data_IF_830010100850
#
_entry.id   IF_830010100850
#
_cell.length_a   1.000
_cell.length_b   1.000
_cell.length_c   1.000
_cell.angle_alpha   90.00
_cell.angle_beta   90.00
_cell.angle_gamma   90.00
#
_symmetry.space_group_name_H-M   'P 1'
#
loop_
_entity.id
_entity.type
_entity.pdbx_description
1 polymer ?
#
# COMPACT_ATOMS: atom_id res chain seq x y z
N UNK A 1 -30.04 3.20 -14.83
CA UNK A 1 -29.82 2.43 -13.62
C UNK A 1 -29.77 0.92 -13.51
N UNK A 2 -29.20 0.53 -12.87
CA UNK A 2 -28.82 -1.25 -12.82
C UNK A 2 -29.54 -1.47 -11.44
N UNK A 3 -30.09 -2.04 -11.08
CA UNK A 3 -30.57 -2.85 -9.88
C UNK A 3 -30.62 -4.54 -9.52
N UNK A 4 -30.37 -4.39 -8.30
CA UNK A 4 -29.49 -6.21 -8.12
C UNK A 4 -28.55 -6.86 -8.61
N UNK A 5 -28.01 -6.36 -9.25
CA UNK A 5 -26.53 -6.41 -9.87
C UNK A 5 -25.56 -7.83 -8.65
N UNK A 6 -24.49 -8.43 -9.16
CA UNK A 6 -23.49 -8.77 -8.81
C UNK A 6 -22.80 -7.49 -8.10
N UNK A 7 -21.79 -7.82 -6.81
CA UNK A 7 -21.28 -6.70 -6.25
C UNK A 7 -19.73 -6.26 -7.32
N UNK A 8 -19.79 -7.35 -7.88
CA UNK A 8 -18.31 -6.68 -9.17
C UNK A 8 -18.90 -6.60 -10.09
N UNK A 9 -20.33 -6.58 -10.63
CA UNK A 9 -20.52 -5.57 -11.50
C UNK A 9 -20.40 -3.79 -11.39
N UNK A 10 -21.24 -4.19 -9.76
CA UNK A 10 -21.35 -2.98 -9.70
C UNK A 10 -20.05 -1.96 -9.24
N UNK A 11 -18.91 -3.05 -8.61
CA UNK A 11 -17.73 -2.54 -8.55
C UNK A 11 -16.67 -2.31 -10.20
N UNK A 12 -17.14 -2.74 -11.13
CA UNK A 12 -16.69 -2.22 -12.14
C UNK A 12 -17.53 -1.11 -12.51
N UNK A 13 -18.63 -0.59 -12.72
CA UNK A 13 -18.98 0.36 -13.35
C UNK A 13 -18.59 1.57 -12.59
N UNK A 14 -18.51 1.33 -11.20
CA UNK A 14 -17.90 2.51 -10.48
C UNK A 14 -15.86 2.55 -10.94
N UNK A 15 -15.58 1.72 -11.12
CA UNK A 15 -14.05 1.73 -12.00
C UNK A 15 -13.88 2.50 -12.92
N UNK A 16 -14.85 1.75 -13.53
CA UNK A 16 -15.12 2.56 -14.99
C UNK A 16 -15.13 4.36 -15.42
N UNK A 17 -15.77 4.96 -14.14
CA UNK A 17 -15.96 6.32 -14.37
C UNK A 17 -14.69 6.66 -13.21
N UNK A 18 -14.17 6.16 -12.96
CA UNK A 18 -13.15 6.91 -11.76
C UNK A 18 -11.59 7.29 -12.41
N UNK A 19 -11.32 8.24 -12.26
CA UNK A 19 -10.03 8.67 -12.49
C UNK A 19 -9.22 8.83 -11.29
N UNK A 20 -7.58 9.03 -11.66
CA UNK A 20 -6.92 9.55 -10.43
C UNK A 20 -6.85 11.00 -10.43
N UNK A 21 -7.11 11.41 -9.22
CA UNK A 21 -7.01 12.72 -9.14
C UNK A 21 -5.47 13.31 -9.61
N UNK A 22 -5.36 15.02 -9.43
CA UNK A 22 -4.21 15.38 -9.73
C UNK A 22 -3.05 15.28 -9.11
N UNK A 23 -1.90 15.47 -9.97
CA UNK A 23 0.19 15.16 -9.63
C UNK A 23 0.10 16.43 -8.90
N UNK A 24 0.58 16.04 -7.34
CA UNK A 24 1.03 17.57 -6.59
C UNK A 24 2.76 17.05 -6.64
N UNK A 25 3.64 17.84 -6.64
CA UNK A 25 4.92 17.52 -6.47
C UNK A 25 5.46 18.00 -4.69
N UNK A 26 6.22 16.81 -4.05
CA UNK A 26 6.51 17.00 -2.16
C UNK A 26 7.70 16.92 -2.36
N UNK A 27 8.03 16.99 -0.90
CA UNK A 27 9.29 16.78 -0.14
C UNK A 27 9.61 15.03 -0.18
N UNK A 28 11.09 14.69 -0.66
CA UNK A 28 11.13 13.44 -0.09
C UNK A 28 10.87 13.01 1.19
N UNK A 29 10.93 13.79 2.34
CA UNK A 29 10.62 13.20 4.15
C UNK A 29 9.57 13.31 3.76
N UNK A 30 8.32 13.07 2.99
CA UNK A 30 6.87 13.64 3.29
C UNK A 30 6.11 12.29 2.02
N UNK A 31 7.24 11.51 1.41
CA UNK A 31 6.85 10.81 0.34
C UNK A 31 6.00 9.33 0.76
N UNK A 32 6.32 9.17 1.97
CA UNK A 32 5.92 7.58 2.38
C UNK A 32 4.84 7.73 2.46
N UNK A 33 4.00 6.35 1.44
CA UNK A 33 3.08 6.18 1.82
C UNK A 33 1.91 7.17 0.36
N UNK A 34 2.65 7.93 0.03
CA UNK A 34 1.98 8.23 -1.33
C UNK A 34 2.09 7.36 -2.65
N UNK A 35 1.74 7.93 -3.68
CA UNK A 35 1.46 7.47 -4.98
C UNK A 35 2.05 7.94 -5.98
N UNK A 36 3.68 7.40 -6.68
CA UNK A 36 3.90 8.17 -7.64
C UNK A 36 2.67 7.96 -9.07
N UNK A 37 3.01 8.99 -9.29
CA UNK A 37 2.99 9.37 -10.59
C UNK A 37 3.09 9.51 -11.85
N UNK A 38 4.42 8.98 -12.06
CA UNK A 38 5.03 8.40 -12.95
C UNK A 38 6.11 7.47 -12.56
N UNK A 39 6.77 6.84 -13.69
CA UNK A 39 7.79 5.50 -13.66
C UNK A 39 8.89 6.28 -12.88
N UNK A 40 10.01 5.51 -11.76
CA UNK A 40 10.62 6.03 -11.30
C UNK A 40 11.69 5.33 -12.22
N UNK A 41 13.11 5.74 -12.60
CA UNK A 41 13.97 5.55 -13.20
C UNK A 41 15.29 5.55 -12.20
N UNK A 42 16.24 4.80 -11.87
CA UNK A 42 17.15 4.92 -11.57
C UNK A 42 18.11 5.81 -12.88
N UNK A 43 18.81 7.40 -12.28
CA UNK A 43 19.37 7.71 -12.74
C UNK A 43 20.86 7.81 -12.93
N UNK A 44 21.75 7.16 -11.99
CA UNK A 44 23.18 6.95 -12.01
C UNK A 44 22.90 5.63 -11.45
N UNK A 45 24.48 4.99 -11.32
CA UNK A 45 24.35 3.62 -11.00
C UNK A 45 24.54 3.19 -9.58
N UNK A 46 24.23 2.26 -8.94
CA UNK A 46 24.18 2.29 -6.86
C UNK A 46 25.10 1.07 -6.67
N UNK A 47 26.37 1.00 -5.98
CA UNK A 47 26.84 2.41 -5.78
C UNK A 47 27.47 3.11 -7.37
N UNK A 48 28.12 4.08 -7.05
CA UNK A 48 28.26 5.09 -8.05
C UNK A 48 29.81 4.58 -8.84
N UNK A 49 30.98 4.18 -8.36
CA UNK A 49 31.61 3.78 -7.95
C UNK A 49 32.51 1.89 -7.84
N UNK A 50 33.36 1.59 -8.10
CA UNK A 50 33.83 0.43 -7.41
C UNK A 50 34.65 0.77 -6.17
N UNK A 51 34.20 0.00 -5.04
CA UNK A 51 34.45 -0.05 -3.55
C UNK A 51 34.80 -1.24 -3.04
N UNK A 52 35.43 -0.72 -1.98
CA UNK A 52 35.88 -1.90 -0.98
C UNK A 52 34.42 -2.33 -0.04
N UNK A 53 34.70 -3.81 0.28
CA UNK A 53 33.17 -4.11 1.00
C UNK A 53 34.41 -4.53 2.14
N UNK A 54 35.68 -3.97 2.43
CA UNK A 54 36.42 -4.34 3.99
C UNK A 54 37.41 -3.71 4.13
N UNK A 55 37.89 -3.34 5.29
CA UNK A 55 39.19 -2.46 5.59
C UNK A 55 40.47 -3.43 5.10
N UNK A 56 41.52 -2.74 4.44
CA UNK A 56 42.25 -3.88 3.86
C UNK A 56 42.72 -3.32 3.00
N UNK A 57 43.86 -3.94 1.53
CA UNK A 57 44.74 -3.25 0.94
C UNK A 57 44.50 -3.49 -0.45
N UNK A 58 44.60 -2.64 -1.31
CA UNK A 58 43.68 -2.56 -2.73
C UNK A 58 45.06 -2.87 -3.37
N UNK A 59 45.27 -3.96 -4.50
CA UNK A 59 46.60 -4.27 -5.17
C UNK A 59 46.25 -4.54 -5.94
N UNK A 60 47.37 -5.47 -7.06
CA UNK A 60 47.21 -6.12 -8.50
C UNK A 60 47.16 -7.19 -7.95
N UNK A 61 46.13 -8.16 -8.58
CA UNK A 61 45.85 -9.72 -8.08
C UNK A 61 46.75 -10.12 -8.98
N UNK A 62 47.37 -9.80 -10.03
CA UNK A 62 48.60 -10.86 -10.72
C UNK A 62 50.08 -10.17 -10.17
N UNK A 63 50.13 -9.44 -8.85
CA UNK A 63 51.17 -9.46 -7.98
C UNK A 63 51.43 -10.30 -7.31
N UNK A 64 50.34 -10.88 -6.70
CA UNK A 64 49.65 -11.70 -5.74
C UNK A 64 50.12 -13.45 -6.22
N UNK A 65 50.40 -13.38 -7.26
CA UNK A 65 50.58 -15.13 -7.54
C UNK A 65 51.57 -15.77 -6.81
N UNK A 66 51.56 -17.41 -6.34
CA UNK A 66 51.75 -17.81 -5.56
C UNK A 66 52.81 -17.28 -3.97
N UNK A 67 51.35 -16.09 -3.51
CA UNK A 67 51.90 -15.65 -2.14
C UNK A 67 51.30 -16.47 -1.62
N UNK A 68 50.90 -17.64 -2.12
CA UNK A 68 50.57 -18.75 -0.30
C UNK A 68 51.77 -19.85 -0.17
N UNK A 69 52.75 -20.06 -1.69
CA UNK A 69 53.80 -20.44 -1.31
C UNK A 69 55.01 -19.66 -0.82
N UNK A 70 55.08 -18.33 -1.27
CA UNK A 70 56.18 -17.48 -1.15
C UNK A 70 54.96 -16.18 -0.67
N UNK A 71 55.62 -15.52 0.63
CA UNK A 71 54.90 -14.38 0.49
C UNK A 71 55.44 -13.25 -0.17
N UNK A 72 54.82 -12.20 -0.67
CA UNK A 72 54.89 -11.30 -1.19
C UNK A 72 54.53 -10.01 -0.50
N UNK A 73 55.66 -8.98 -0.78
CA UNK A 73 55.92 -7.89 -0.23
C UNK A 73 55.58 -6.51 -0.52
N UNK A 74 54.49 -5.50 -0.47
CA UNK A 74 53.77 -4.47 -1.49
C UNK A 74 54.39 -3.36 -0.49
N UNK A 75 54.75 -2.06 -1.33
CA UNK A 75 54.76 -1.18 -0.80
C UNK A 75 53.68 0.01 -0.68
N UNK A 76 53.09 0.25 0.62
CA UNK A 76 51.95 1.49 0.72
C UNK A 76 52.28 2.54 0.12
N UNK A 77 51.53 3.11 -1.27
CA UNK A 77 51.50 4.09 -1.66
C UNK A 77 50.50 5.49 -1.05
N UNK A 78 49.23 4.74 -0.51
CA UNK A 78 48.47 5.71 -0.51
C UNK A 78 47.44 5.44 1.13
N UNK A 79 46.67 5.76 1.75
CA UNK A 79 45.78 6.10 2.33
C UNK A 79 43.84 6.13 1.76
N UNK A 80 43.39 4.79 1.45
CA UNK A 80 42.02 6.09 0.85
C UNK A 80 40.95 5.20 1.87
N UNK A 81 40.33 6.35 2.48
CA UNK A 81 39.35 6.44 3.27
C UNK A 81 37.91 6.55 2.41
N UNK A 82 36.59 6.26 3.03
CA UNK A 82 35.31 6.55 2.64
C UNK A 82 34.90 7.80 2.24
N UNK A 83 34.78 7.90 1.07
CA UNK A 83 34.48 9.94 0.75
C UNK A 83 36.06 10.02 -0.12
N UNK A 84 37.00 9.19 -0.29
CA UNK A 84 38.11 9.96 -0.72
C UNK A 84 38.31 9.38 -1.69
N UNK A 85 38.88 10.20 -2.72
CA UNK A 85 39.15 9.59 -4.04
C UNK A 85 40.60 9.66 -4.45
N UNK A 86 41.01 8.29 -5.11
CA UNK A 86 42.07 7.68 -4.91
C UNK A 86 42.82 8.60 -5.89
N UNK A 87 44.45 9.16 -5.60
CA UNK A 87 45.20 9.97 -6.29
C UNK A 87 45.88 9.27 -7.55
N UNK A 88 46.25 8.65 -6.58
CA UNK A 88 47.21 7.29 -7.50
C UNK A 88 47.49 6.48 -8.15
N UNK A 89 48.36 5.99 -8.99
CA UNK A 89 48.11 4.67 -9.83
C UNK A 89 48.68 3.86 -9.08
N UNK A 90 47.96 3.22 -9.05
CA UNK A 90 49.06 1.28 -8.24
C UNK A 90 49.55 0.53 -8.97
N UNK A 91 50.43 0.43 -8.96
CA UNK A 91 52.09 0.05 -10.23
C UNK A 91 52.26 -1.60 -9.43
N UNK A 92 53.20 -2.49 -10.54
CA UNK A 92 53.69 -3.56 -9.65
C UNK A 92 54.31 -3.67 -8.62
N UNK A 93 53.85 -4.26 -7.12
CA UNK A 93 54.47 -4.25 -6.01
C UNK A 93 54.18 -3.52 -4.97
N UNK A 94 52.76 -2.60 -5.82
CA UNK A 94 52.35 -1.30 -5.06
C UNK A 94 51.23 -1.82 -4.53
N UNK A 95 50.66 -1.30 -3.48
CA UNK A 95 49.35 -1.38 -2.56
C UNK A 95 48.80 0.12 -1.84
N UNK A 96 47.33 0.02 -2.02
CA UNK A 96 46.63 1.16 -1.35
C UNK A 96 46.20 0.40 -0.24
N UNK A 97 46.17 1.35 1.05
CA UNK A 97 45.39 0.81 2.50
C UNK A 97 43.75 1.24 2.19
N UNK A 98 42.98 0.60 2.13
CA UNK A 98 41.66 1.25 1.82
C UNK A 98 40.64 0.46 2.74
N UNK A 99 39.81 1.36 3.65
CA UNK A 99 38.88 1.27 4.28
C UNK A 99 37.86 0.78 3.45
N UNK A 100 36.28 0.18 4.14
CA UNK A 100 35.35 -0.30 4.13
C UNK A 100 34.52 0.97 3.51
N UNK A 101 34.23 1.21 2.26
CA UNK A 101 33.27 1.73 1.59
C UNK A 101 34.63 2.98 0.58
N UNK A 102 36.17 2.76 0.75
CA UNK A 102 36.92 3.33 0.11
C UNK A 102 37.04 2.95 -1.38
N UNK A 103 36.99 4.22 -2.64
CA UNK A 103 36.75 3.67 -3.77
C UNK A 103 38.41 2.86 -4.30
N UNK A 104 37.61 1.83 -5.66
CA UNK A 104 39.41 1.43 -6.08
C UNK A 104 40.27 2.18 -6.30
N UNK A 105 41.25 2.25 -6.26
CA UNK A 105 42.52 3.29 -7.19
C UNK A 105 42.90 2.35 -8.08
N UNK A 106 42.89 3.60 -9.20
CA UNK A 106 43.17 2.82 -10.72
C UNK A 106 44.56 2.07 -10.38
N UNK A 107 44.46 0.83 -11.90
CA UNK A 107 45.48 -0.23 -10.93
C UNK A 107 45.49 -1.71 -10.26
N UNK A 108 44.65 -1.35 -8.93
CA UNK A 108 44.32 -2.42 -8.48
C UNK A 108 43.01 -2.93 -9.01
N UNK A 109 43.09 -4.48 -8.71
CA UNK A 109 41.65 -5.08 -9.24
C UNK A 109 41.51 -6.07 -8.43
N UNK A 110 42.01 -6.25 -6.66
CA UNK A 110 41.72 -6.84 -5.89
C UNK A 110 41.98 -6.67 -4.51
N UNK A 111 40.90 -6.63 -3.61
CA UNK A 111 41.11 -6.22 -2.22
C UNK A 111 41.61 -7.19 -0.82
N UNK A 112 42.65 -7.23 -0.50
CA UNK A 112 42.60 -8.52 0.50
C UNK A 112 42.60 -7.73 2.17
N UNK A 113 41.54 -8.27 2.87
CA UNK A 113 41.00 -8.05 4.31
C UNK A 113 42.68 -8.03 4.91
N UNK A 114 42.55 -6.48 6.00
CA UNK A 114 43.43 -6.46 6.95
C UNK A 114 43.96 -7.75 7.91
N UNK A 115 42.75 -8.62 7.99
CA UNK A 115 42.97 -9.64 9.16
C UNK A 115 43.88 -10.77 8.50
N UNK A 116 44.31 -10.92 7.22
CA UNK A 116 44.66 -11.74 5.83
C UNK A 116 46.26 -11.19 6.17
N UNK A 117 46.73 -10.58 6.37
CA UNK A 117 48.12 -9.75 6.09
C UNK A 117 48.96 -9.44 7.26
N UNK A 118 50.33 -9.23 7.29
CA UNK A 118 50.99 -8.63 7.98
C UNK A 118 51.54 -6.86 7.37
N UNK A 119 51.62 -6.36 8.28
CA UNK A 119 51.74 -4.75 7.85
C UNK A 119 52.77 -4.21 8.79
N UNK A 120 53.45 -3.34 8.37
CA UNK A 120 54.73 -2.54 8.88
C UNK A 120 54.40 -1.60 8.45
N UNK A 121 55.94 -0.46 9.25
CA UNK A 121 55.51 1.00 8.51
C UNK A 121 55.98 0.92 6.73
N UNK A 122 54.97 1.16 5.99
CA UNK A 122 55.33 1.87 4.66
C UNK A 122 55.06 0.42 3.95
N UNK A 123 54.70 -0.69 4.22
CA UNK A 123 54.80 -2.12 3.85
C UNK A 123 53.54 -2.53 4.41
N UNK A 124 52.96 -3.89 3.45
CA UNK A 124 51.94 -5.16 3.47
C UNK A 124 52.51 -6.39 2.99
N UNK A 125 52.80 -7.34 4.12
CA UNK A 125 52.78 -8.33 3.38
C UNK A 125 51.63 -9.72 3.16
N UNK A 126 51.19 -10.09 1.95
CA UNK A 126 50.16 -10.97 1.10
C UNK A 126 50.68 -12.56 1.61
N UNK A 127 50.32 -13.22 2.40
CA UNK A 127 50.27 -14.54 2.08
C UNK A 127 48.90 -15.96 1.54
N UNK A 128 48.19 -14.76 0.40
CA UNK A 128 47.34 -15.13 -0.25
C UNK A 128 47.13 -14.54 -1.68
N UNK A 129 47.21 -15.23 -2.58
CA UNK A 129 47.14 -15.31 -3.88
C UNK A 129 45.60 -14.65 -4.33
N UNK A 130 45.19 -13.56 -4.69
CA UNK A 130 44.25 -13.04 -5.11
C UNK A 130 43.47 -13.43 -6.76
N UNK A 131 42.46 -13.49 -6.49
CA UNK A 131 41.55 -13.53 -8.04
C UNK A 131 41.34 -12.14 -8.82
N UNK A 132 41.71 -11.79 -9.91
CA UNK A 132 40.76 -10.54 -9.90
C UNK A 132 38.96 -10.45 -9.53
N UNK A 133 39.35 -9.11 -9.54
CA UNK A 133 37.77 -8.84 -8.52
C UNK A 133 37.83 -9.07 -7.43
N UNK A 134 38.26 -9.98 -7.02
CA UNK A 134 38.00 -10.60 -5.46
C UNK A 134 37.93 -9.18 -4.49
N UNK A 135 36.80 -9.44 -3.78
CA UNK A 135 36.20 -8.47 -2.95
C UNK A 135 36.54 -7.09 -3.47
N UNK A 136 35.87 -6.97 -4.60
CA UNK A 136 35.52 -5.25 -5.18
C UNK A 136 33.71 -5.37 -5.58
N UNK A 137 33.06 -4.26 -5.00
CA UNK A 137 31.78 -4.19 -5.10
C UNK A 137 31.38 -3.54 -6.02
N UNK A 138 31.44 -3.80 -7.27
CA UNK A 138 31.62 -3.01 -8.38
C UNK A 138 30.30 -1.76 -9.05
N UNK A 139 30.79 -0.56 -9.55
CA UNK A 139 29.73 0.13 -9.86
C UNK A 139 28.66 -0.27 -10.68
N UNK A 140 27.10 -0.20 -10.12
CA UNK A 140 25.87 -0.34 -10.84
C UNK A 140 25.69 -2.01 -10.27
N UNK A 141 27.00 -2.43 -8.94
CA UNK A 141 26.13 -3.97 -8.85
C UNK A 141 25.01 -4.08 -8.30
N UNK A 142 23.93 -2.84 -7.47
CA UNK A 142 23.31 -2.74 -6.78
C UNK A 142 21.76 -2.43 -7.74
N UNK A 143 22.19 -1.27 -8.40
CA UNK A 143 20.90 -0.89 -9.47
C UNK A 143 21.91 -0.32 -10.59
N UNK A 144 21.47 -0.71 -11.90
CA UNK A 144 22.65 0.64 -13.05
C UNK A 144 21.30 1.35 -13.13
N UNK A 145 22.08 2.78 -13.47
CA UNK A 145 21.50 3.70 -14.35
C UNK A 145 20.42 3.02 -15.82
N UNK A 146 18.97 3.43 -15.66
CA UNK A 146 18.35 3.40 -16.71
C UNK A 146 17.74 2.01 -15.83
N UNK A 147 17.59 1.40 -14.92
CA UNK A 147 16.67 0.79 -14.36
C UNK A 147 15.36 1.24 -14.14
N UNK A 148 14.16 0.60 -13.87
CA UNK A 148 13.27 0.69 -13.31
C UNK A 148 12.79 0.53 -12.07
N UNK A 149 12.90 1.32 -10.88
CA UNK A 149 13.05 1.32 -9.79
C UNK A 149 11.78 0.96 -8.94
N UNK A 150 11.02 1.74 -9.85
CA UNK A 150 9.21 1.68 -9.48
C UNK A 150 8.14 2.00 -10.51
N UNK A 151 7.33 1.66 -10.85
CA UNK A 151 6.49 1.90 -11.82
C UNK A 151 5.13 2.69 -11.39
N UNK A 152 4.72 3.91 -12.20
CA UNK A 152 3.61 4.71 -12.46
C UNK A 152 2.23 3.77 -11.31
N UNK A 153 1.92 4.35 -10.49
CA UNK A 153 0.86 3.46 -9.42
C UNK A 153 1.62 3.11 -8.06
N UNK A 154 2.60 2.81 -7.82
CA UNK A 154 3.45 1.66 -6.67
C UNK A 154 3.25 2.92 -5.37
N UNK A 155 2.96 2.28 -4.13
CA UNK A 155 2.77 2.77 -3.08
C UNK A 155 4.31 3.39 -2.53
N UNK A 156 4.78 4.46 -2.12
CA UNK A 156 6.28 4.48 -1.95
C UNK A 156 6.48 4.13 -0.35
N UNK A 157 7.25 3.19 -0.57
CA UNK A 157 7.58 2.56 0.97
C UNK A 157 9.07 2.91 1.64
N UNK A 158 9.38 2.45 2.75
CA UNK A 158 10.73 2.41 3.10
C UNK A 158 12.07 2.48 2.10
N UNK A 159 11.75 1.28 1.04
CA UNK A 159 12.76 0.93 0.03
C UNK A 159 13.09 1.94 -0.95
N UNK A 160 11.62 2.34 -1.54
CA UNK A 160 11.94 3.29 -2.86
C UNK A 160 12.06 4.64 -2.21
N UNK A 161 11.65 4.84 -0.89
CA UNK A 161 12.74 6.04 -0.26
C UNK A 161 13.82 6.54 -0.56
N UNK A 162 14.39 5.28 0.39
CA UNK A 162 15.63 5.36 0.25
C UNK A 162 16.19 5.11 -1.05
N UNK A 163 15.80 4.17 -2.16
CA UNK A 163 16.37 4.25 -3.24
C UNK A 163 16.44 5.22 -4.05
N UNK A 164 15.30 6.16 -3.85
CA UNK A 164 15.10 7.56 -5.01
C UNK A 164 16.09 8.75 -3.89
N UNK A 165 16.16 8.67 -2.51
CA UNK A 165 17.71 9.29 -2.01
C UNK A 165 18.59 9.15 -2.74
N UNK A 166 19.21 7.55 -2.76
CA UNK A 166 20.40 7.16 -3.12
C UNK A 166 20.74 7.68 -5.40
N UNK A 167 19.31 8.52 -5.80
CA UNK A 167 19.36 9.07 -6.65
C UNK A 167 18.98 10.35 -6.57
N UNK A 168 19.58 10.87 -5.91
CA UNK A 168 19.16 12.15 -5.64
C UNK A 168 17.50 12.90 -6.13
N UNK A 169 16.50 12.15 -6.23
CA UNK A 169 15.20 12.53 -6.31
C UNK A 169 14.84 13.29 -4.85
N UNK A 170 14.97 14.27 -4.81
CA UNK A 170 14.29 15.09 -3.39
C UNK A 170 13.01 15.58 -3.55
N UNK A 171 12.49 15.70 -5.14
CA UNK A 171 10.86 16.08 -4.95
C UNK A 171 10.17 14.93 -6.08
N UNK A 172 9.87 14.03 -5.65
CA UNK A 172 8.80 13.29 -6.31
C UNK A 172 7.65 13.61 -6.82
N UNK A 173 7.04 13.36 -7.94
CA UNK A 173 5.88 13.83 -8.45
C UNK A 173 4.99 12.72 -7.37
N UNK A 174 3.57 13.13 -7.24
CA UNK A 174 2.84 11.98 -6.53
C UNK A 174 1.44 12.51 -7.53
N UNK A 175 0.24 11.47 -7.01
CA UNK A 175 -0.98 11.54 -6.97
C UNK A 175 -1.31 12.64 -5.71
N UNK A 176 -1.59 13.47 -5.31
CA UNK A 176 -2.26 13.98 -4.07
C UNK A 176 -3.64 13.35 -3.51
N UNK A 177 -3.53 13.34 -1.90
CA UNK A 177 -4.36 12.23 -1.55
C UNK A 177 -6.04 12.77 -1.68
N UNK A 178 -6.76 11.74 -2.05
CA UNK A 178 -8.30 12.20 -2.28
C UNK A 178 -9.05 12.31 -1.59
N UNK A 179 -9.76 13.90 -1.30
CA UNK A 179 -10.95 14.06 -0.02
C UNK A 179 -12.53 13.62 -0.23
N UNK A 180 -12.42 12.51 0.80
CA UNK A 180 -13.80 11.81 0.58
C UNK A 180 -14.33 12.35 1.67
N UNK A 181 -15.67 12.97 1.08
CA UNK A 181 -17.00 13.48 1.93
C UNK A 181 -17.41 12.30 2.36
N UNK A 182 -18.07 12.53 3.79
CA UNK A 182 -18.90 11.97 4.80
C UNK A 182 -20.27 12.14 5.29
N UNK A 183 -20.92 11.56 5.14
CA UNK A 183 -22.79 12.32 5.32
C UNK A 183 -23.50 10.96 5.89
N UNK A 184 -23.58 11.28 6.95
CA UNK A 184 -24.54 10.27 8.06
C UNK A 184 -25.85 10.96 7.67
N UNK A 185 -26.73 10.16 7.72
CA UNK A 185 -28.10 9.68 7.66
C UNK A 185 -29.23 9.06 8.56
N UNK A 186 -29.99 10.25 9.30
CA UNK A 186 -31.15 9.44 10.22
C UNK A 186 -31.37 10.54 11.71
N UNK A 187 -32.39 10.45 11.93
CA UNK A 187 -32.61 11.64 13.07
C UNK A 187 -32.14 10.96 14.05
N UNK A 188 -32.19 9.77 14.01
CA UNK A 188 -31.84 9.13 15.84
C UNK A 188 -30.09 9.02 16.08
N UNK A 189 -29.45 9.61 14.77
CA UNK A 189 -27.84 9.79 15.03
C UNK A 189 -27.41 10.86 15.97
N UNK A 190 -26.68 10.94 16.51
CA UNK A 190 -26.00 11.66 17.73
C UNK A 190 -24.10 11.68 17.37
N UNK A 191 -23.52 12.51 17.96
CA UNK A 191 -21.94 12.62 18.01
C UNK A 191 -21.53 11.30 18.94
N UNK A 192 -20.57 11.36 19.11
CA UNK A 192 -20.00 10.23 19.82
C UNK A 192 -19.91 10.61 21.24
N UNK A 193 -19.69 11.91 21.38
CA UNK A 193 -19.77 12.44 22.81
C UNK A 193 -21.08 12.57 23.60
N UNK A 194 -21.97 12.96 22.74
CA UNK A 194 -23.64 12.96 23.48
C UNK A 194 -23.99 11.27 24.28
N UNK A 195 -24.66 11.83 25.44
CA UNK A 195 -25.19 10.64 26.13
C UNK A 195 -26.74 10.27 25.51
N UNK A 196 -26.60 9.07 24.80
CA UNK A 196 -27.79 8.44 23.85
C UNK A 196 -28.61 7.94 25.04
N UNK A 197 -29.83 8.53 25.00
CA UNK A 197 -30.76 8.43 25.85
C UNK A 197 -31.97 7.79 25.20
N UNK A 198 -33.07 6.65 25.17
CA UNK A 198 -34.10 6.21 24.58
C UNK A 198 -33.46 6.13 23.40
N UNK A 199 -34.24 5.97 22.21
CA UNK A 199 -34.24 5.76 20.65
C UNK A 199 -33.07 6.31 20.04
N UNK A 200 -32.23 6.93 20.79
CA UNK A 200 -31.19 7.38 20.08
C UNK A 200 -29.99 6.59 19.99
N UNK A 201 -28.84 6.90 18.88
CA UNK A 201 -27.79 5.92 18.97
C UNK A 201 -26.62 6.83 18.57
N UNK A 202 -24.99 6.44 18.86
CA UNK A 202 -24.33 7.35 18.07
C UNK A 202 -23.78 6.49 16.88
N UNK A 203 -23.23 8.01 15.99
CA UNK A 203 -23.15 7.39 14.89
C UNK A 203 -21.36 6.48 14.80
N UNK A 204 -21.82 5.23 14.28
CA UNK A 204 -20.47 4.67 14.59
C UNK A 204 -20.27 4.40 13.32
N UNK A 205 -20.92 4.45 12.20
CA UNK A 205 -20.57 4.29 10.85
C UNK A 205 -19.42 5.31 10.24
N UNK A 206 -19.78 6.68 10.74
CA UNK A 206 -18.71 7.94 10.50
C UNK A 206 -17.23 7.36 11.34
N UNK A 207 -17.64 6.86 12.32
CA UNK A 207 -16.04 6.69 12.55
C UNK A 207 -15.19 5.62 12.09
N UNK A 208 -15.89 4.26 11.84
CA UNK A 208 -15.06 3.00 10.94
C UNK A 208 -15.32 3.73 9.40
N UNK A 209 -16.12 4.66 8.89
CA UNK A 209 -14.88 4.98 7.56
C UNK A 209 -14.31 6.05 7.45
N UNK A 210 -14.22 7.09 8.33
CA UNK A 210 -12.89 7.98 8.49
C UNK A 210 -11.90 6.69 8.89
N UNK A 211 -12.02 5.86 9.57
CA UNK A 211 -10.65 5.04 9.98
C UNK A 211 -10.21 4.24 8.81
N UNK A 212 -11.36 3.67 8.19
CA UNK A 212 -10.64 3.01 7.03
C UNK A 212 -10.90 3.65 5.75
N UNK A 213 -10.91 5.25 5.36
CA UNK A 213 -10.03 5.91 4.34
C UNK A 213 -9.08 6.62 5.24
N UNK A 214 -8.69 6.87 6.05
CA UNK A 214 -7.43 6.80 6.61
C UNK A 214 -6.39 5.83 5.99
N UNK A 215 -7.14 4.84 6.89
CA UNK A 215 -6.04 3.57 6.53
C UNK A 215 -5.94 3.11 4.98
N UNK A 216 -6.47 3.84 4.13
CA UNK A 216 -5.98 3.56 2.85
C UNK A 216 -5.29 5.37 2.06
N UNK A 217 -4.62 6.16 3.23
CA UNK A 217 -4.06 7.32 2.38
C UNK A 217 -4.90 8.30 1.89
N UNK A 218 -5.98 8.20 1.94
CA UNK A 218 -7.31 9.51 1.41
C UNK A 218 -7.47 9.99 2.97
N UNK A 219 -8.39 11.45 2.52
CA UNK A 219 -8.73 12.39 3.48
C UNK A 219 -10.02 11.98 3.83
N UNK A 220 -10.13 11.91 5.07
CA UNK A 220 -12.05 11.78 5.31
C UNK A 220 -12.19 13.22 5.41
N UNK A 221 -13.47 13.88 5.34
CA UNK A 221 -14.05 15.03 5.54
C UNK A 221 -15.36 14.69 5.99
N UNK A 222 -15.82 15.01 7.17
CA UNK A 222 -17.43 14.83 7.53
C UNK A 222 -17.67 15.94 7.62
N UNK A 223 -18.78 16.26 6.56
CA UNK A 223 -19.54 17.12 6.40
C UNK A 223 -20.87 17.40 7.17
N UNK A 224 -21.29 16.26 7.87
CA UNK A 224 -22.17 16.73 8.66
C UNK A 224 -23.52 15.41 8.70
N UNK A 225 -24.61 15.98 9.63
CA UNK A 225 -25.53 14.84 9.47
C UNK A 225 -26.89 15.26 9.02
N UNK A 226 -27.52 14.38 8.49
CA UNK A 226 -28.04 15.19 7.51
C UNK A 226 -29.63 14.57 8.20
N UNK A 227 -30.90 15.24 8.72
CA UNK A 227 -32.30 14.55 8.97
C UNK A 227 -33.03 13.74 7.78
N UNK A 228 -33.54 12.89 8.07
CA UNK A 228 -34.68 12.04 7.28
C UNK A 228 -35.53 12.66 6.46
N UNK A 229 -35.04 13.82 5.32
CA UNK A 229 -35.61 14.14 4.89
C UNK A 229 -34.84 15.08 3.43
N UNK A 230 -35.59 14.62 2.03
CA UNK A 230 -34.69 15.24 1.01
C UNK A 230 -33.51 16.20 0.86
N UNK A 231 -34.75 17.34 1.57
CA UNK A 231 -33.63 18.56 1.08
C UNK A 231 -32.81 18.43 2.09
N UNK A 232 -32.45 17.43 3.82
CA UNK A 232 -31.51 18.09 4.20
C UNK A 232 -30.19 16.76 3.70
N UNK A 233 -30.65 15.82 3.04
CA UNK A 233 -29.93 14.90 2.72
C UNK A 233 -29.04 15.95 1.00
N UNK A 234 -29.87 16.46 0.47
CA UNK A 234 -29.31 17.08 -0.60
C UNK A 234 -28.90 18.40 -0.60
N UNK A 235 -29.03 18.71 0.89
CA UNK A 235 -28.01 20.36 1.22
C UNK A 235 -26.65 19.77 1.42
N UNK A 236 -26.46 18.53 2.09
CA UNK A 236 -24.92 18.05 2.70
C UNK A 236 -24.43 17.81 0.93
N UNK A 237 -25.34 16.94 -0.07
CA UNK A 237 -24.33 16.41 -1.43
C UNK A 237 -24.18 17.78 -1.77
N UNK A 238 -25.26 18.60 -2.13
CA UNK A 238 -24.08 19.64 -2.57
C UNK A 238 -22.39 20.50 -2.24
N UNK A 239 -23.12 20.30 -0.69
CA UNK A 239 -21.63 20.63 0.12
C UNK A 239 -20.57 19.45 0.14
N UNK A 240 -20.72 18.73 -0.46
CA UNK A 240 -20.15 17.35 -0.41
C UNK A 240 -19.38 17.13 -1.49
N UNK A 241 -19.63 17.65 -2.91
CA UNK A 241 -19.84 17.62 -4.28
C UNK A 241 -18.63 18.83 -4.55
N UNK A 242 -18.74 19.96 -3.92
CA UNK A 242 -17.94 21.75 -4.05
C UNK A 242 -16.82 21.16 -3.52
N UNK A 243 -16.53 20.24 -2.42
CA UNK A 243 -14.83 20.39 -1.39
C UNK A 243 -14.40 19.09 -1.42
N UNK A 244 -15.15 17.99 -2.13
CA UNK A 244 -14.51 16.76 -2.08
C UNK A 244 -14.45 15.88 -3.51
N UNK A 245 -13.91 14.71 -3.53
CA UNK A 245 -13.73 14.12 -4.66
C UNK A 245 -14.26 13.08 -5.03
N UNK A 246 -14.93 12.83 -3.79
CA UNK A 246 -16.21 11.63 -3.58
C UNK A 246 -16.91 11.69 -2.20
N UNK A 247 -18.00 11.26 -2.46
CA UNK A 247 -19.14 11.26 -1.26
C UNK A 247 -19.78 10.22 -0.86
N UNK A 248 -19.62 9.48 0.73
CA UNK A 248 -20.15 9.03 0.81
C UNK A 248 -20.95 8.97 2.23
N UNK A 249 -22.17 8.84 1.84
CA UNK A 249 -23.89 8.66 2.65
C UNK A 249 -23.67 7.14 3.42
N UNK A 250 -24.20 7.37 4.88
CA UNK A 250 -24.88 5.82 5.25
C UNK A 250 -25.92 6.16 5.90
N UNK A 251 -26.82 5.30 5.74
CA UNK A 251 -28.42 5.59 6.09
C UNK A 251 -29.21 6.22 4.85
N UNK A 252 -30.56 6.13 4.76
CA UNK A 252 -30.91 6.66 4.26
C UNK A 252 -31.69 5.57 2.65
N UNK A 253 -31.33 4.82 2.33
CA UNK A 253 -30.82 3.35 1.43
C UNK A 253 -31.75 1.91 1.42
N UNK A 254 -32.67 2.48 2.00
CA UNK A 254 -33.34 1.48 2.45
C UNK A 254 -33.97 0.87 1.24
N UNK A 255 -34.34 -0.71 1.14
CA UNK A 255 -35.70 -1.06 -0.50
C UNK A 255 -37.10 -0.56 0.52
N UNK A 256 -37.38 0.08 1.00
CA UNK A 256 -39.15 0.73 1.63
C UNK A 256 -39.53 1.91 0.97
N UNK A 257 -40.59 2.08 0.78
CA UNK A 257 -41.30 3.49 0.47
C UNK A 257 -40.25 4.80 0.66
N UNK A 258 -39.42 4.87 1.60
CA UNK A 258 -38.63 5.87 2.16
C UNK A 258 -37.50 6.18 1.30
N UNK A 259 -36.74 5.55 0.19
CA UNK A 259 -35.99 5.73 -0.22
C UNK A 259 -35.69 7.31 -0.49
N UNK A 260 -35.03 7.95 0.50
CA UNK A 260 -34.78 9.56 0.74
C UNK A 260 -33.30 9.69 0.13
N UNK A 261 -32.45 8.94 0.25
CA UNK A 261 -30.68 8.98 -0.41
C UNK A 261 -31.11 8.89 -2.34
N UNK A 262 -32.04 7.90 -2.77
CA UNK A 262 -31.51 8.20 -4.26
C UNK A 262 -32.27 9.34 -5.18
N UNK A 263 -33.47 9.71 -3.72
CA UNK A 263 -34.13 10.59 -4.49
C UNK A 263 -33.80 11.98 -4.05
N UNK A 264 -32.79 12.62 -3.27
CA UNK A 264 -31.69 13.02 -2.81
C UNK A 264 -31.04 13.73 -4.10
N UNK A 265 -30.29 12.43 -4.25
CA UNK A 265 -28.68 12.12 -5.55
C UNK A 265 -29.87 12.67 -6.37
N UNK A 266 -30.94 12.12 -6.96
CA UNK A 266 -31.97 12.43 -8.38
C UNK A 266 -31.91 14.41 -7.97
N UNK A 267 -32.67 14.75 -7.04
CA UNK A 267 -32.98 16.00 -6.90
C UNK A 267 -31.47 17.22 -6.87
N UNK A 268 -30.11 16.80 -7.16
CA UNK A 268 -29.04 17.42 -7.29
C UNK A 268 -28.77 17.03 -8.44
N UNK A 269 -29.37 16.56 -9.37
CA UNK A 269 -28.88 16.25 -11.08
C UNK A 269 -28.09 15.28 -11.11
N UNK A 270 -27.82 14.47 -9.77
CA UNK A 270 -26.91 12.63 -10.13
C UNK A 270 -27.68 11.78 -10.58
N UNK A 271 -26.45 11.53 -11.33
CA UNK A 271 -27.22 9.83 -12.48
C UNK A 271 -27.16 8.64 -11.62
N UNK A 272 -28.02 8.02 -11.49
CA UNK A 272 -28.17 7.12 -10.57
C UNK A 272 -27.30 5.70 -11.32
N UNK A 273 -26.76 5.13 -11.24
CA UNK A 273 -25.96 3.88 -11.81
C UNK A 273 -26.45 2.81 -11.16
N UNK A 274 -26.27 2.50 -10.27
CA UNK A 274 -27.11 1.32 -9.20
C UNK A 274 -27.39 1.34 -7.89
N UNK A 275 -28.48 0.29 -7.87
CA UNK A 275 -29.82 0.61 -6.69
C UNK A 275 -29.58 -0.91 -6.38
N UNK A 276 -28.97 -1.27 -5.07
CA UNK A 276 -28.89 -2.38 -4.16
C UNK A 276 -27.83 -3.44 -5.23
N UNK A 277 -27.42 -4.48 -4.31
CA UNK A 277 -26.05 -5.53 -5.05
C UNK A 277 -26.61 -6.50 -4.43
N UNK A 278 -26.07 -7.57 -5.18
CA UNK A 278 -26.57 -9.12 -4.58
C UNK A 278 -25.26 -9.45 -3.15
N UNK A 279 -25.04 -9.11 -2.59
CA UNK A 279 -24.36 -9.42 -1.30
C UNK A 279 -24.32 -9.40 -0.08
N UNK A 280 -24.43 -10.42 1.04
CA UNK A 280 -24.42 -10.01 1.90
C UNK A 280 -23.65 -10.50 3.37
N UNK A 281 -23.16 -9.51 4.15
CA UNK A 281 -24.23 -8.06 4.33
C UNK A 281 -23.68 -7.04 3.13
N UNK A 282 -24.59 -6.22 2.74
CA UNK A 282 -24.06 -4.71 2.25
C UNK A 282 -25.30 -4.27 1.04
N UNK A 283 -26.21 -5.46 0.68
CA UNK A 283 -27.07 -5.53 -0.07
C UNK A 283 -27.92 -4.26 -0.10
N UNK A 284 -28.16 -3.22 0.90
CA UNK A 284 -28.14 -1.80 0.50
C UNK A 284 -27.86 -1.23 0.38
N UNK A 285 -27.85 -0.45 -0.81
CA UNK A 285 -26.95 0.84 -1.85
C UNK A 285 -27.39 1.61 -2.57
N UNK A 286 -26.58 2.43 -2.97
CA UNK A 286 -27.06 3.40 -4.17
C UNK A 286 -26.04 4.12 -4.55
N UNK A 287 -25.27 3.88 -6.13
CA UNK A 287 -24.67 4.64 -6.50
C UNK A 287 -24.90 5.33 -7.77
N UNK A 288 -24.12 6.60 -7.87
CA UNK A 288 -24.37 7.58 -9.00
C UNK A 288 -23.07 8.50 -9.03
N UNK A 289 -23.37 8.79 -10.07
CA UNK A 289 -22.27 10.24 -10.85
C UNK A 289 -23.21 11.20 -10.87
N UNK A 290 -22.18 13.01 -10.30
CA UNK A 290 -22.60 14.29 -10.67
C UNK A 290 -21.08 14.44 -10.92
N UNK A 291 -21.13 15.68 -12.22
CA UNK A 291 -19.92 16.47 -11.87
C UNK A 291 -18.58 15.58 -11.97
N UNK A 292 -18.81 14.27 -12.33
CA UNK A 292 -17.65 13.65 -12.18
C UNK A 292 -17.00 12.92 -11.78
N UNK A 293 -17.84 13.19 -10.15
CA UNK A 293 -17.97 12.78 -9.12
C UNK A 293 -18.74 11.46 -8.43
N UNK A 294 -17.93 10.88 -8.22
CA UNK A 294 -19.12 9.60 -7.90
C UNK A 294 -19.35 9.80 -5.85
N UNK A 295 -20.83 9.19 -6.24
CA UNK A 295 -21.91 9.56 -4.79
C UNK A 295 -21.58 8.05 -4.27
N UNK A 296 -21.85 7.83 -3.08
CA UNK A 296 -22.14 5.74 -2.93
C UNK A 296 -22.89 6.37 -1.59
N UNK A 297 -24.21 5.90 -1.72
CA UNK A 297 -25.11 5.81 -0.52
C UNK A 297 -25.01 4.23 -0.01
N UNK A 298 -24.58 3.83 1.16
CA UNK A 298 -24.14 2.70 1.96
C UNK A 298 -25.46 2.58 3.49
N UNK A 299 -25.78 1.10 3.46
CA UNK A 299 -26.73 0.67 4.59
C UNK A 299 -25.80 1.65 5.64
N UNK A 300 -27.30 1.73 6.74
CA UNK A 300 -26.83 2.05 8.22
C UNK A 300 -26.86 1.29 8.94
N UNK A 301 -26.49 -0.15 8.77
CA UNK A 301 -25.90 -0.84 9.63
C UNK A 301 -24.35 -1.48 9.40
N UNK A 302 -23.75 -0.87 10.61
CA UNK A 302 -22.00 -0.79 10.32
C UNK A 302 -21.57 -1.79 9.33
N UNK A 303 -22.02 -3.16 9.80
CA UNK A 303 -21.13 -4.44 9.25
C UNK A 303 -21.49 -4.20 7.69
N UNK A 304 -22.94 -3.95 7.43
CA UNK A 304 -23.06 -3.50 5.76
C UNK A 304 -22.13 -2.76 4.98
N UNK A 305 -22.07 -1.35 5.77
CA UNK A 305 -21.30 -0.30 5.46
C UNK A 305 -20.24 -0.95 5.31
N UNK A 306 -19.29 -1.35 6.36
CA UNK A 306 -17.91 -1.95 6.29
C UNK A 306 -17.66 -2.78 4.84
N UNK A 307 -18.46 -3.71 5.05
CA UNK A 307 -18.25 -5.03 4.09
C UNK A 307 -18.50 -4.20 2.63
N UNK A 308 -19.45 -3.45 2.70
CA UNK A 308 -19.58 -3.00 1.59
C UNK A 308 -18.43 -1.76 0.70
N UNK A 309 -18.04 -1.07 1.49
CA UNK A 309 -16.64 -0.24 1.66
C UNK A 309 -15.80 -0.98 1.47
N UNK A 310 -15.37 -2.17 1.98
CA UNK A 310 -14.12 -3.12 1.48
C UNK A 310 -13.99 -3.80 -0.23
N UNK A 311 -15.71 -4.30 -0.47
CA UNK A 311 -15.73 -4.82 -1.48
C UNK A 311 -15.88 -4.02 -2.66
N UNK A 312 -16.44 -2.98 -2.54
CA UNK A 312 -16.90 -2.05 -4.02
C UNK A 312 -16.32 -0.43 -4.00
N UNK A 313 -16.26 0.36 -2.56
CA UNK A 313 -15.38 1.52 -2.55
C UNK A 313 -14.02 1.47 -2.42
N UNK A 314 -13.56 0.46 -1.81
CA UNK A 314 -11.86 0.54 -1.56
C UNK A 314 -11.05 0.11 -2.75
N UNK A 315 -11.53 -0.49 -3.85
CA UNK A 315 -11.09 -0.68 -4.81
C UNK A 315 -11.00 1.06 -5.88
N UNK A 316 -11.68 1.36 -5.67
CA UNK A 316 -12.12 2.66 -6.51
C UNK A 316 -11.75 3.59 -6.31
N UNK A 317 -11.42 3.82 -4.45
CA UNK A 317 -10.22 4.91 -3.60
C UNK A 317 -9.14 4.81 -3.87
N UNK A 318 -8.53 3.34 -3.82
CA UNK A 318 -7.43 2.97 -4.44
C UNK A 318 -7.20 3.74 -5.94
N UNK A 319 -7.73 3.35 -6.65
CA UNK A 319 -7.97 3.76 -8.09
C UNK A 319 -8.01 5.78 -8.22
N UNK A 320 -9.30 5.72 -7.42
CA UNK A 320 -9.01 7.76 -7.36
C UNK A 320 -8.10 7.91 -6.82
N UNK A 321 -6.56 7.32 -5.95
CA UNK A 321 -5.29 7.88 -5.56
C UNK A 321 -4.45 7.75 -6.42
N UNK A 322 -4.72 6.79 -7.61
CA UNK A 322 -3.74 6.69 -8.03
C UNK A 322 -2.99 5.59 -7.91
N UNK A 323 -3.25 4.41 -7.40
CA UNK A 323 -2.68 3.45 -6.78
C UNK A 323 -2.95 2.41 -8.12
N UNK A 324 -1.83 1.43 -8.57
CA UNK A 324 -2.19 0.37 -9.09
C UNK A 324 -1.29 -0.75 -8.50
N UNK A 325 -1.30 -1.85 -9.11
CA UNK A 325 -2.54 -2.10 -8.75
C UNK A 325 -3.81 -1.66 -7.51
N UNK A 326 -5.03 -1.78 -7.91
CA UNK A 326 -6.44 -1.20 -7.12
C UNK A 326 -6.96 -2.38 -6.73
N UNK A 327 -6.97 -3.47 -7.61
CA UNK A 327 -7.53 -4.27 -6.98
C UNK A 327 -7.57 -4.98 -5.27
N UNK A 328 -8.00 -5.76 -5.06
CA UNK A 328 -7.99 -6.67 -3.67
C UNK A 328 -7.36 -7.98 -4.39
N UNK A 329 -6.21 -8.46 -3.75
CA UNK A 329 -5.91 -9.52 -4.36
C UNK A 329 -6.47 -10.79 -3.73
N UNK A 330 -6.72 -11.25 -4.11
CA UNK A 330 -7.49 -12.63 -3.73
C UNK A 330 -6.63 -13.96 -3.53
N UNK A 331 -6.51 -14.97 -1.82
CA UNK A 331 -6.27 -16.08 -1.96
C UNK A 331 -6.57 -17.09 -1.27
N UNK A 332 -6.35 -18.16 -1.61
CA UNK A 332 -6.99 -19.85 -0.89
C UNK A 332 -7.12 -19.38 0.48
N UNK A 333 -8.08 -19.18 1.24
CA UNK A 333 -8.15 -19.68 3.10
C UNK A 333 -8.49 -20.60 3.70
N UNK A 334 -8.20 -21.34 4.31
CA UNK A 334 -8.67 -22.56 4.55
C UNK A 334 -9.82 -22.01 6.27
N UNK A 335 -11.22 -22.18 5.86
CA UNK A 335 -12.28 -22.48 7.56
C UNK A 335 -11.66 -23.21 8.68
N UNK A 336 -11.12 -22.48 9.87
CA UNK A 336 -11.08 -23.01 10.73
C UNK A 336 -12.47 -23.85 11.72
N UNK A 337 -13.27 -22.23 11.58
CA UNK A 337 -14.81 -22.72 12.00
C UNK A 337 -15.54 -22.98 10.82
N UNK A 338 -16.92 -23.76 11.07
CA UNK A 338 -18.31 -24.02 10.22
C UNK A 338 -18.93 -22.58 10.30
N UNK A 339 -19.69 -22.39 9.00
CA UNK A 339 -20.52 -21.54 8.76
C UNK A 339 -22.01 -22.02 8.84
N UNK A 340 -23.12 -22.22 9.45
CA UNK A 340 -24.21 -22.96 9.15
C UNK A 340 -25.22 -22.43 8.47
N UNK A 341 -25.15 -21.78 7.83
CA UNK A 341 -26.20 -20.78 7.12
C UNK A 341 -25.96 -20.84 5.76
N UNK A 342 -26.91 -20.86 4.88
CA UNK A 342 -27.08 -21.49 3.47
C UNK A 342 -26.90 -20.03 2.90
N UNK A 343 -26.56 -20.01 1.91
CA UNK A 343 -26.34 -18.29 0.98
C UNK A 343 -26.64 -18.29 -0.41
N UNK A 344 -28.18 -17.75 -0.85
CA UNK A 344 -28.94 -17.12 -1.75
C UNK A 344 -28.26 -16.55 -2.52
N UNK A 345 -27.37 -15.58 -2.01
CA UNK A 345 -26.14 -14.27 -2.75
C UNK A 345 -24.86 -14.29 -2.18
N UNK A 346 -24.12 -13.98 -2.94
CA UNK A 346 -22.48 -13.92 -2.46
C UNK A 346 -22.92 -13.18 -0.59
N UNK A 347 -21.89 -14.10 0.09
CA UNK A 347 -21.61 -13.73 1.44
C UNK A 347 -20.44 -13.42 1.66
N UNK A 348 -20.13 -12.93 2.49
CA UNK A 348 -19.12 -11.63 2.93
C UNK A 348 -18.39 -12.59 3.96
N UNK A 349 -17.50 -13.11 4.82
CA UNK A 349 -17.59 -13.60 6.11
C UNK A 349 -16.55 -12.91 6.62
N UNK A 350 -16.29 -12.20 7.92
CA UNK A 350 -15.48 -11.52 8.74
C UNK A 350 -14.79 -12.18 10.16
N UNK A 351 -13.49 -12.18 9.92
CA UNK A 351 -13.05 -12.91 10.80
C UNK A 351 -11.08 -12.75 11.28
N UNK A 352 -10.43 -13.37 11.53
CA UNK A 352 -8.71 -13.28 12.00
C UNK A 352 -8.26 -14.11 11.33
N UNK A 353 -7.24 -13.61 10.49
CA UNK A 353 -6.37 -14.60 10.16
C UNK A 353 -5.14 -15.10 11.04
N UNK A 354 -4.99 -16.70 10.96
CA UNK A 354 -4.52 -17.49 11.40
C UNK A 354 -3.25 -17.93 10.94
N UNK A 355 -2.00 -17.88 11.12
CA UNK A 355 -0.99 -18.19 10.38
C UNK A 355 -0.32 -19.69 11.18
N UNK A 356 -0.73 -19.52 12.26
CA UNK A 356 0.03 -20.27 13.75
C UNK A 356 0.64 -21.78 12.91
N UNK A 357 0.02 -22.51 11.99
CA UNK A 357 0.66 -23.86 11.46
C UNK A 357 1.12 -23.36 10.19
N UNK A 358 1.48 -22.55 9.80
CA UNK A 358 2.30 -22.14 8.48
C UNK A 358 1.30 -22.20 7.09
N UNK A 359 0.07 -22.02 7.87
CA UNK A 359 -1.12 -22.12 6.20
C UNK A 359 -1.80 -21.03 6.61
N UNK A 360 -2.23 -20.56 5.27
CA UNK A 360 -3.46 -19.24 5.40
C UNK A 360 -4.97 -19.34 6.12
N UNK A 361 -5.38 -19.70 7.56
CA UNK A 361 -6.29 -19.90 8.01
C UNK A 361 -7.32 -18.93 8.20
N UNK A 362 -8.61 -19.01 8.63
CA UNK A 362 -9.47 -17.70 8.93
C UNK A 362 -10.51 -18.35 10.03
N UNK A 363 -10.24 -17.81 11.00
CA UNK A 363 -11.22 -17.81 12.28
C UNK A 363 -12.39 -16.88 12.32
N UNK A 364 -13.61 -17.46 11.76
CA UNK A 364 -14.73 -16.39 11.54
C UNK A 364 -15.03 -15.97 12.60
N UNK A 365 -15.60 -14.38 13.31
CA UNK A 365 -16.43 -14.60 14.45
C UNK A 365 -17.95 -15.60 14.37
N UNK A 366 -18.18 -15.44 15.45
CA UNK A 366 -19.52 -16.15 15.56
C UNK A 366 -20.54 -15.53 14.97
N UNK A 367 -20.48 -14.49 15.15
CA UNK A 367 -22.29 -13.07 14.81
C UNK A 367 -21.42 -12.23 13.55
N UNK A 368 -22.31 -12.52 12.18
CA UNK A 368 -21.81 -12.16 11.08
C UNK A 368 -23.19 -11.65 10.70
N UNK A 369 -23.69 -11.01 11.41
CA UNK A 369 -25.57 -10.39 11.13
C UNK A 369 -24.97 -8.69 10.84
N UNK A 370 -25.69 -7.91 10.14
CA UNK A 370 -25.45 -6.49 9.49
C UNK A 370 -25.38 -5.54 10.40
N UNK A 371 -26.21 -5.64 11.62
CA UNK A 371 -25.75 -4.31 13.17
C UNK A 371 -24.23 -4.76 13.83
N UNK A 372 -23.91 -5.96 13.41
CA UNK A 372 -22.34 -6.15 14.19
C UNK A 372 -21.31 -5.77 14.17
N UNK A 373 -21.17 -4.93 15.21
CA UNK A 373 -19.92 -3.82 15.09
C UNK A 373 -18.61 -4.56 15.50
N UNK A 374 -19.03 -5.46 16.93
CA UNK A 374 -17.66 -6.47 17.14
C UNK A 374 -17.24 -7.40 16.03
N UNK A 375 -18.06 -7.64 14.99
CA UNK A 375 -17.50 -8.28 13.78
C UNK A 375 -16.34 -7.77 13.20
N UNK A 376 -16.16 -6.48 13.01
CA UNK A 376 -15.25 -5.58 12.62
C UNK A 376 -13.95 -5.21 13.21
N UNK A 377 -14.25 -5.50 14.81
CA UNK A 377 -12.92 -5.36 15.73
C UNK A 377 -11.81 -6.29 15.50
N UNK A 378 -10.88 -6.27 14.84
CA UNK A 378 -9.58 -7.28 14.67
C UNK A 378 -10.10 -8.07 13.54
N UNK A 379 -10.77 -7.32 12.52
CA UNK A 379 -11.38 -8.36 11.06
C UNK A 379 -9.75 -8.02 10.63
N UNK A 380 -9.01 -8.35 9.90
CA UNK A 380 -7.86 -8.68 8.95
C UNK A 380 -8.16 -9.35 8.02
N UNK A 381 -8.58 -10.37 7.86
CA UNK A 381 -8.96 -11.25 6.72
C UNK A 381 -10.63 -11.29 6.31
N UNK A 382 -11.35 -11.16 5.15
CA UNK A 382 -12.63 -11.24 4.91
C UNK A 382 -12.55 -12.56 3.70
N UNK A 383 -13.89 -13.59 3.56
CA UNK A 383 -13.53 -14.52 2.60
C UNK A 383 -15.09 -14.28 2.27
N UNK A 384 -15.12 -15.08 0.59
CA UNK A 384 -16.45 -15.07 0.04
C UNK A 384 -17.07 -16.33 -0.21
N UNK A 385 -18.65 -16.58 0.01
CA UNK A 385 -19.08 -18.10 0.06
C UNK A 385 -20.01 -17.53 -1.33
N UNK A 386 -20.17 -18.48 -2.45
CA UNK A 386 -20.88 -18.31 -3.40
C UNK A 386 -22.17 -18.56 -3.41
N UNK A 387 -22.88 -17.43 -4.26
CA UNK A 387 -24.26 -17.75 -4.16
C UNK A 387 -24.36 -19.01 -4.33
N UNK A 388 -25.67 -19.42 -3.87
CA UNK A 388 -26.35 -20.62 -3.88
C UNK A 388 -25.56 -21.86 -2.88
N UNK A 389 -24.42 -21.18 -2.15
CA UNK A 389 -24.19 -22.29 -1.29
C UNK A 389 -24.72 -22.67 -0.06
N UNK A 390 -24.46 -23.91 0.22
CA UNK A 390 -25.06 -24.52 1.86
C UNK A 390 -24.05 -24.30 2.80
N UNK A 391 -24.59 -24.61 4.21
CA UNK A 391 -23.94 -24.34 5.17
C UNK A 391 -21.95 -24.46 4.85
N UNK A 392 -21.33 -24.02 5.17
CA UNK A 392 -19.91 -24.44 4.98
C UNK A 392 -19.43 -24.86 6.33
N UNK A 393 -18.50 -25.84 6.03
CA UNK A 393 -17.75 -26.68 6.95
C UNK A 393 -16.73 -26.35 7.21
N UNK A 394 -15.97 -26.51 8.79
CA UNK A 394 -14.71 -26.11 9.30
C UNK A 394 -13.85 -26.93 7.92
N UNK A 395 -12.55 -26.11 7.57
CA UNK A 395 -11.63 -27.20 6.56
C UNK A 395 -11.83 -26.44 5.21
N UNK A 396 -13.73 -25.86 4.83
CA UNK A 396 -13.56 -25.57 3.74
C UNK A 396 -12.21 -24.59 3.20
N UNK A 397 -12.29 -24.65 1.64
CA UNK A 397 -11.09 -23.39 1.55
C UNK A 397 -11.88 -22.37 0.26
N UNK A 398 -11.99 -21.20 0.94
CA UNK A 398 -12.87 -20.00 0.00
C UNK A 398 -11.65 -19.20 -0.75
N UNK A 399 -12.22 -18.48 -1.10
CA UNK A 399 -11.31 -17.42 -1.68
C UNK A 399 -11.34 -15.86 -0.17
N UNK A 400 -10.42 -15.61 -0.12
CA UNK A 400 -10.41 -15.00 0.99
C UNK A 400 -9.09 -13.53 0.07
N UNK A 401 -9.53 -12.71 1.16
CA UNK A 401 -8.58 -11.55 0.85
C UNK A 401 -8.46 -10.81 2.37
N UNK A 402 -7.01 -9.67 2.41
CA UNK A 402 -6.47 -8.45 3.64
C UNK A 402 -7.15 -7.22 3.24
N UNK A 403 -7.63 -6.87 4.62
CA UNK A 403 -8.57 -5.94 4.72
C UNK A 403 -7.38 -4.51 5.28
#
# INVERSE_FOLDING_TARGET
MKTGISYEEAKQILLSLTEPVEVETIDLDQCYGRVISENIVALENVPSFDRSPYDGYAVRACDTVRADQKPVVFNIKEYIAAGYHPEKLIGKGEAARIMTGGEIPKGADAVIMQEKVSAEEGTVTLFNELSPGENIIYAGEDVHAGELLASKGSIIDPGLAGAMAAQGITSPKVFRRPVIGLISVGNELVEPEVNAEGPIIRDTNRTILTSAILKNRCIPRFIGTAKDDVGSIAGLLKEGLRDCDMVLLTGGVSVGDLDLTPTAMKNIGCQLLVKGIKIKPGMACCYGISENKLVCGLSGNPAAAFTNFCMVILPVLRKLAGQYPFETAMFPITLINSFPKASGSTRILRGTLDLSDGTCRMKIFENQGNIVIRSAIGCDVMAEIPPGSGPIKAGTVLNGFLI
#
